data_IF_472721256372
#
_entry.id   IF_472721256372
#
_cell.length_a   1.000
_cell.length_b   1.000
_cell.length_c   1.000
_cell.angle_alpha   90.00
_cell.angle_beta   90.00
_cell.angle_gamma   90.00
#
_symmetry.space_group_name_H-M   'P 1'
#
loop_
_entity.id
_entity.type
_entity.pdbx_description
1 polymer ?
#
# COMPACT_ATOMS: atom_id res chain seq x y z
N UNK A 1 11.17 2.31 3.21
CA UNK A 1 11.99 0.84 3.66
C UNK A 1 10.75 0.52 4.02
N UNK A 2 10.39 -1.21 3.21
CA UNK A 2 9.09 -2.21 4.19
C UNK A 2 10.12 -3.36 4.38
N UNK A 3 9.84 -3.51 5.59
CA UNK A 3 10.53 -4.93 5.81
C UNK A 3 9.63 -6.05 5.99
N UNK A 4 9.82 -7.07 4.87
CA UNK A 4 8.93 -7.85 4.96
C UNK A 4 9.10 -9.38 5.23
N UNK A 5 9.22 -10.68 4.95
CA UNK A 5 9.03 -11.96 5.43
C UNK A 5 10.43 -11.94 4.47
N UNK A 6 9.87 -11.88 3.65
CA UNK A 6 11.04 -12.28 1.93
C UNK A 6 11.74 -11.15 1.74
N UNK A 7 11.96 -10.48 2.17
CA UNK A 7 13.14 -8.94 2.10
C UNK A 7 12.35 -7.83 2.47
N UNK A 8 13.66 -6.65 2.50
CA UNK A 8 13.31 -5.65 2.65
C UNK A 8 13.21 -4.38 0.77
N UNK A 9 12.14 -4.48 0.94
CA UNK A 9 11.71 -3.31 -0.25
C UNK A 9 12.10 -1.75 0.01
N UNK A 10 12.67 -1.48 -0.67
CA UNK A 10 12.66 -0.28 -0.59
C UNK A 10 11.75 0.88 -1.70
N UNK A 11 10.77 1.84 -1.36
CA UNK A 11 10.22 2.55 -2.03
C UNK A 11 10.31 4.21 -2.45
N UNK A 12 10.62 4.55 -3.44
CA UNK A 12 10.96 6.43 -3.67
C UNK A 12 9.45 7.11 -3.77
N UNK A 13 9.52 7.57 -2.52
CA UNK A 13 7.80 8.54 -2.73
C UNK A 13 8.07 9.64 -3.65
N UNK A 14 6.69 9.96 -3.96
CA UNK A 14 6.96 11.41 -4.83
C UNK A 14 6.52 12.25 -4.43
N UNK A 15 6.44 13.41 -3.82
CA UNK A 15 5.75 14.20 -3.09
C UNK A 15 5.65 15.25 -4.37
N UNK A 16 6.50 15.40 -5.55
CA UNK A 16 6.01 16.14 -6.54
C UNK A 16 5.25 15.48 -7.25
N UNK A 17 4.60 14.10 -6.96
CA UNK A 17 3.21 13.71 -7.57
C UNK A 17 1.75 13.85 -6.79
N UNK A 18 2.13 13.62 -5.84
CA UNK A 18 1.19 13.84 -4.54
C UNK A 18 1.96 14.31 -3.13
N UNK A 19 1.82 15.51 -2.87
CA UNK A 19 2.20 16.00 -1.81
C UNK A 19 1.38 15.88 -0.94
N UNK A 20 0.00 15.51 -0.74
CA UNK A 20 -0.42 15.47 0.21
C UNK A 20 -0.69 14.30 1.03
N UNK A 21 -0.99 12.65 0.03
CA UNK A 21 -0.41 11.37 0.06
C UNK A 21 0.93 11.15 0.84
N UNK A 22 1.46 11.93 -0.42
CA UNK A 22 3.49 11.10 0.44
C UNK A 22 3.22 11.83 1.98
N UNK A 23 2.69 12.85 2.45
CA UNK A 23 2.61 13.59 3.78
C UNK A 23 2.33 12.43 4.81
N UNK A 24 1.25 12.10 4.74
CA UNK A 24 -0.02 10.92 5.10
C UNK A 24 0.86 9.99 5.54
N UNK A 25 1.48 9.34 3.89
CA UNK A 25 2.25 8.26 4.46
C UNK A 25 3.41 8.27 5.12
N UNK A 26 4.23 9.46 5.06
CA UNK A 26 5.46 9.44 5.73
C UNK A 26 4.82 9.68 7.32
N UNK A 27 3.95 10.38 7.76
CA UNK A 27 3.36 10.50 8.89
C UNK A 27 2.79 9.32 9.56
N UNK A 28 1.93 8.34 9.31
CA UNK A 28 1.70 6.88 8.99
C UNK A 28 2.79 6.40 9.52
N UNK A 29 4.02 6.22 8.81
CA UNK A 29 4.96 5.25 8.94
C UNK A 29 5.86 5.61 10.02
N UNK A 30 6.06 6.64 10.36
CA UNK A 30 6.85 7.61 11.75
C UNK A 30 5.71 7.36 12.99
N UNK A 31 4.68 7.13 13.03
CA UNK A 31 4.10 6.99 13.99
C UNK A 31 4.16 5.16 14.50
N UNK A 32 4.69 4.52 13.49
CA UNK A 32 4.83 2.73 13.25
C UNK A 32 3.25 1.99 13.18
N UNK A 33 2.08 3.27 12.45
CA UNK A 33 1.22 2.78 12.05
C UNK A 33 1.02 1.21 11.69
N UNK A 34 1.86 1.34 10.16
CA UNK A 34 2.12 0.59 9.39
C UNK A 34 2.78 -1.09 10.11
N UNK A 35 3.45 -0.97 11.23
CA UNK A 35 3.87 -2.27 11.48
C UNK A 35 2.89 -3.01 11.81
N UNK A 36 3.05 -4.52 11.30
CA UNK A 36 1.92 -5.25 11.54
C UNK A 36 1.17 -4.96 10.61
N UNK A 37 0.97 -4.54 10.07
CA UNK A 37 -0.36 -4.38 8.76
C UNK A 37 0.03 -5.54 7.78
N UNK A 38 -1.76 -5.92 7.44
CA UNK A 38 -1.26 -7.36 6.56
C UNK A 38 -1.09 -6.47 4.67
N UNK A 39 -1.07 -7.44 4.25
CA UNK A 39 -1.46 -7.30 2.38
C UNK A 39 -2.74 -8.45 2.70
N UNK A 40 -3.65 -7.72 3.30
CA UNK A 40 -4.66 -8.58 2.76
C UNK A 40 -5.64 -8.51 2.03
N UNK A 41 -5.58 -7.99 0.50
CA UNK A 41 -5.69 -8.14 -1.01
C UNK A 41 -4.16 -8.05 -1.80
N UNK A 42 -4.40 -9.59 -2.74
CA UNK A 42 -3.56 -9.76 -3.59
C UNK A 42 -3.75 -10.82 -4.72
N UNK A 43 -3.72 -9.76 -5.77
CA UNK A 43 -3.82 -10.69 -7.16
C UNK A 43 -2.86 -11.02 -7.57
N UNK A 44 -2.59 -12.10 -8.14
CA UNK A 44 -1.44 -12.63 -8.79
C UNK A 44 -1.81 -11.76 -10.22
N UNK A 45 -0.67 -11.44 -10.65
CA UNK A 45 -0.92 -10.22 -12.20
C UNK A 45 -1.19 -9.11 -11.78
N UNK A 46 -1.69 -8.58 -10.98
CA UNK A 46 -2.10 -7.24 -10.52
C UNK A 46 -1.48 -6.77 -9.75
N UNK A 47 -1.81 -6.85 -8.36
CA UNK A 47 -1.88 -5.65 -7.27
C UNK A 47 -0.90 -6.70 -6.13
N UNK A 48 -0.64 -6.19 -5.00
CA UNK A 48 -0.60 -6.41 -3.76
C UNK A 48 -1.34 -4.86 -2.33
N UNK A 49 -2.46 -5.33 -2.17
CA UNK A 49 -2.34 -3.93 -1.33
C UNK A 49 -2.44 -4.38 0.04
N UNK A 50 -2.37 -3.23 0.81
CA UNK A 50 -2.28 -3.23 2.26
C UNK A 50 -2.52 -2.07 2.80
N UNK A 51 -2.07 -2.03 4.12
CA UNK A 51 -2.05 -0.46 4.59
C UNK A 51 -3.75 0.21 5.20
N UNK A 52 -4.55 -1.11 5.69
CA UNK A 52 -5.17 -0.96 6.55
C UNK A 52 -4.82 -0.58 8.21
N UNK A 53 -4.78 0.57 8.26
CA UNK A 53 -4.24 0.32 10.12
C UNK A 53 -4.81 0.36 10.72
N UNK A 54 -6.58 0.08 10.33
CA UNK A 54 -7.89 0.04 11.75
C UNK A 54 -8.08 -1.85 11.64
N UNK A 55 -8.06 -1.85 10.79
CA UNK A 55 -8.62 -3.39 11.17
C UNK A 55 -7.80 -4.67 10.04
N UNK A 56 -6.07 -4.29 9.81
CA UNK A 56 -5.36 -4.78 9.13
C UNK A 56 -4.00 -4.76 9.74
N UNK A 57 -4.53 -4.60 11.05
CA UNK A 57 -3.17 -5.29 11.83
C UNK A 57 -3.14 -6.29 12.71
N UNK A 58 -2.22 -7.24 12.26
CA UNK A 58 -2.22 -8.48 12.81
C UNK A 58 -1.45 -8.82 13.83
N UNK A 59 -0.80 -7.91 14.72
CA UNK A 59 -0.26 -7.91 16.07
C UNK A 59 -1.23 -7.31 16.77
N UNK A 60 -2.19 -6.22 16.19
CA UNK A 60 -3.51 -5.41 16.97
C UNK A 60 -4.84 -5.64 16.54
N UNK A 61 -5.77 -6.63 16.44
CA UNK A 61 -7.13 -6.36 16.55
C UNK A 61 -7.48 -6.69 14.82
N UNK A 62 -6.50 -7.90 14.42
CA UNK A 62 -7.11 -8.40 12.90
C UNK A 62 -8.54 -8.58 13.27
N UNK A 63 -8.90 -7.89 11.73
CA UNK A 63 -10.55 -8.42 11.55
C UNK A 63 -10.59 -8.51 10.19
N UNK A 64 -10.36 -10.15 9.97
CA UNK A 64 -10.92 -11.00 8.98
C UNK A 64 -12.03 -10.22 8.06
N UNK A 65 -12.90 -9.70 8.74
CA UNK A 65 -14.29 -9.14 8.17
C UNK A 65 -14.43 -7.63 7.32
N UNK A 66 -13.79 -7.40 7.83
CA UNK A 66 -13.79 -5.35 7.88
C UNK A 66 -12.52 -4.61 7.36
N UNK A 67 -11.12 -6.01 7.67
CA UNK A 67 -9.73 -5.55 6.44
C UNK A 67 -10.41 -4.93 5.24
N UNK A 68 -9.90 -4.02 4.89
CA UNK A 68 -9.82 -3.48 3.29
C UNK A 68 -10.89 -2.06 3.53
N UNK A 69 -11.50 -1.68 4.69
CA UNK A 69 -12.60 -0.80 4.85
C UNK A 69 -12.02 0.49 6.39
N UNK A 70 -11.37 -0.05 6.31
CA UNK A 70 -10.56 0.77 7.19
C UNK A 70 -9.25 2.08 6.83
N UNK A 71 -9.40 2.60 7.64
CA UNK A 71 -8.53 3.49 7.37
C UNK A 71 -7.83 4.33 8.96
N UNK A 72 -6.63 5.05 8.79
CA UNK A 72 -6.24 6.44 10.03
C UNK A 72 -7.42 6.85 10.68
N UNK A 73 -6.77 7.70 11.66
CA UNK A 73 -7.64 8.64 12.38
C UNK A 73 -7.62 10.48 11.69
N UNK A 74 -6.37 10.04 10.50
CA UNK A 74 -6.94 11.30 9.71
C UNK A 74 -7.20 11.35 8.58
N UNK A 75 -8.08 12.89 8.47
CA UNK A 75 -9.30 12.90 7.53
C UNK A 75 -8.69 12.32 6.03
N UNK A 76 -9.61 11.68 5.18
CA UNK A 76 -9.33 11.39 3.94
C UNK A 76 -8.58 12.32 3.07
N UNK A 77 -7.88 11.80 2.00
CA UNK A 77 -7.12 13.06 1.53
C UNK A 77 -8.00 13.05 -0.28
N UNK A 78 -8.10 14.12 -0.85
CA UNK A 78 -8.59 14.80 -2.13
C UNK A 78 -7.45 14.06 -3.13
N UNK A 79 -7.88 13.53 -4.28
CA UNK A 79 -7.16 13.07 -4.97
C UNK A 79 -6.12 13.94 -5.98
N UNK A 80 -4.86 13.34 -6.15
CA UNK A 80 -3.89 13.96 -6.94
C UNK A 80 -3.78 13.28 -8.09
N UNK A 81 -4.17 13.06 -9.22
CA UNK A 81 -3.95 12.25 -10.12
C UNK A 81 -3.24 13.11 -10.97
N UNK A 82 -1.77 12.44 -11.24
CA UNK A 82 -0.85 12.72 -12.43
C UNK A 82 -0.76 11.60 -13.91
N UNK A 83 -0.06 12.20 -14.42
CA UNK A 83 0.15 11.63 -15.94
C UNK A 83 1.00 10.49 -15.92
N UNK A 84 1.89 10.67 -14.60
CA UNK A 84 2.99 8.88 -14.11
C UNK A 84 2.47 7.60 -14.56
N UNK A 85 2.44 6.41 -15.39
CA UNK A 85 1.80 5.34 -15.42
C UNK A 85 1.61 4.09 -14.54
N UNK A 86 0.84 3.51 -14.63
CA UNK A 86 0.85 2.32 -13.36
C UNK A 86 1.65 1.08 -14.23
N UNK A 87 2.51 0.89 -14.11
CA UNK A 87 3.52 0.02 -14.76
C UNK A 87 3.79 -1.28 -13.24
N UNK A 88 4.70 -1.84 -13.44
CA UNK A 88 5.18 -3.10 -12.54
C UNK A 88 6.36 -1.97 -11.40
N UNK A 89 6.40 -2.31 -10.30
CA UNK A 89 6.37 -1.34 -9.34
C UNK A 89 5.89 -0.12 -8.81
N UNK A 90 4.60 0.34 -9.43
CA UNK A 90 4.61 2.11 -9.48
C UNK A 90 3.58 0.85 -7.61
N UNK A 91 3.65 2.35 -6.79
CA UNK A 91 2.79 2.78 -5.72
C UNK A 91 1.83 3.33 -5.76
N UNK A 92 0.66 3.39 -5.76
CA UNK A 92 -0.32 3.78 -5.66
C UNK A 92 -1.36 3.50 -4.51
N UNK A 93 -2.20 4.58 -4.13
CA UNK A 93 -3.18 4.49 -2.78
C UNK A 93 -4.46 4.34 -3.48
N UNK A 94 -4.89 3.16 -2.69
CA UNK A 94 -6.46 2.66 -2.28
C UNK A 94 -7.27 3.32 -1.95
N UNK A 95 -8.45 3.38 -2.48
CA UNK A 95 -9.56 4.10 -2.02
C UNK A 95 -10.95 3.85 -2.37
N UNK A 96 -12.26 3.94 -2.03
CA UNK A 96 -12.95 3.57 -2.46
C UNK A 96 -13.93 4.15 -4.13
N UNK A 97 -15.64 4.15 -3.97
CA UNK A 97 -15.65 4.77 -5.36
C UNK A 97 -15.64 6.59 -5.49
N UNK A 98 -15.56 6.87 -4.39
CA UNK A 98 -14.95 8.16 -4.00
C UNK A 98 -13.83 8.52 -4.01
N UNK A 99 -13.34 9.66 -5.54
CA UNK A 99 -11.94 9.67 -5.82
C UNK A 99 -11.04 10.42 -4.94
N UNK A 100 -11.89 11.27 -3.78
CA UNK A 100 -11.44 11.78 -2.43
C UNK A 100 -11.73 11.18 -1.48
N UNK A 101 -11.40 9.59 -1.36
CA UNK A 101 -11.04 8.87 0.01
C UNK A 101 -10.18 7.97 0.10
N UNK A 102 -9.47 8.47 -0.63
CA UNK A 102 -7.96 7.79 -0.32
C UNK A 102 -7.47 7.94 1.63
N UNK A 103 -6.76 7.06 2.20
CA UNK A 103 -6.53 7.47 3.47
C UNK A 103 -5.18 6.58 3.81
N UNK A 104 -4.94 5.42 4.07
CA UNK A 104 -3.97 4.89 4.26
C UNK A 104 -3.64 3.49 3.19
N UNK A 105 -4.29 2.85 3.17
CA UNK A 105 -4.44 1.90 1.94
C UNK A 105 -3.60 2.64 0.78
N UNK A 106 -2.69 1.73 0.57
CA UNK A 106 -2.01 1.47 -0.42
C UNK A 106 -1.77 0.42 -1.49
N UNK A 107 -1.08 0.30 -2.61
CA UNK A 107 -0.85 -0.90 -3.36
C UNK A 107 0.21 -1.13 -4.21
N UNK A 108 0.79 -2.07 -4.21
CA UNK A 108 2.10 -2.08 -5.11
C UNK A 108 1.87 -3.06 -6.31
N UNK A 109 2.33 -2.59 -7.38
CA UNK A 109 2.04 -3.24 -8.99
C UNK A 109 2.56 -4.41 -9.25
N UNK A 110 2.06 -5.30 -9.64
CA UNK A 110 3.19 -6.94 -9.77
C UNK A 110 3.55 -6.78 -10.81
N UNK A 111 2.65 -6.08 -12.16
CA UNK A 111 2.33 -5.69 -13.28
C UNK A 111 1.48 -4.36 -13.90
N UNK A 112 2.06 -4.24 -14.86
CA UNK A 112 1.25 -3.37 -15.65
C UNK A 112 -0.53 -2.62 -15.57
N UNK A 113 -0.67 -2.03 -15.22
CA UNK A 113 -2.05 -1.23 -15.36
C UNK A 113 -2.48 -0.48 -16.23
N UNK A 114 -2.24 0.02 -17.02
CA UNK A 114 -2.80 1.39 -18.22
C UNK A 114 -4.41 1.59 -17.20
N UNK A 115 -5.06 0.84 -17.09
CA UNK A 115 -6.55 0.99 -17.03
C UNK A 115 -7.14 1.94 -15.70
N UNK A 116 -5.58 2.03 -14.31
CA UNK A 116 -5.66 2.92 -13.50
C UNK A 116 -5.09 4.21 -13.52
N UNK A 117 -4.71 4.36 -14.98
CA UNK A 117 -3.79 5.34 -15.30
C UNK A 117 -4.74 6.62 -15.52
N UNK A 118 -4.38 7.63 -14.42
CA UNK A 118 -5.04 9.23 -14.07
C UNK A 118 -6.60 9.11 -13.48
N UNK A 119 -6.77 7.46 -12.89
CA UNK A 119 -7.72 7.23 -12.18
C UNK A 119 -7.04 7.48 -10.71
N UNK A 120 -6.46 7.00 -9.90
CA UNK A 120 -5.95 6.68 -8.63
C UNK A 120 -4.63 7.82 -8.63
N UNK A 121 -4.07 7.78 -7.25
CA UNK A 121 -3.20 8.55 -7.38
C UNK A 121 -1.74 7.86 -6.89
N UNK A 122 -0.54 8.23 -7.73
CA UNK A 122 0.61 7.59 -7.65
C UNK A 122 1.52 7.81 -6.88
N UNK A 123 1.65 7.33 -5.62
CA UNK A 123 2.57 8.49 -4.83
C UNK A 123 4.50 7.97 -4.37
N UNK A 124 4.22 6.37 -5.43
CA UNK A 124 5.94 6.29 -5.66
C UNK A 124 6.42 5.61 -6.69
N UNK A 125 7.34 4.22 -6.43
CA UNK A 125 7.53 3.25 -6.54
C UNK A 125 8.73 2.80 -5.88
N UNK A 126 8.36 1.37 -6.42
CA UNK A 126 9.87 0.39 -5.95
C UNK A 126 11.34 0.25 -6.60
N UNK A 127 11.98 0.99 -5.69
CA UNK A 127 13.03 1.09 -6.72
C UNK A 127 13.99 0.18 -6.26
N UNK A 128 14.30 -0.84 -5.06
CA UNK A 128 14.86 -2.29 -4.93
C UNK A 128 13.86 -3.40 -3.88
N UNK A 129 14.20 -4.37 -4.27
CA UNK A 129 13.19 -5.44 -3.55
C UNK A 129 12.34 -5.89 -4.39
N UNK A 130 11.79 -5.72 -5.64
CA UNK A 130 10.35 -6.12 -5.74
C UNK A 130 10.90 -7.07 -5.86
N UNK A 131 11.65 -8.19 -6.01
CA UNK A 131 11.47 -9.85 -5.82
C UNK A 131 10.96 -10.57 -4.44
N UNK A 132 10.92 -9.50 -3.38
CA UNK A 132 10.26 -9.79 -2.06
C UNK A 132 8.97 -9.65 -1.91
N UNK A 133 8.40 -8.12 -3.13
CA UNK A 133 7.22 -7.91 -3.35
C UNK A 133 6.15 -9.31 -4.03
N UNK A 134 7.15 -9.96 -5.08
CA UNK A 134 7.25 -10.78 -5.75
C UNK A 134 5.96 -12.26 -4.96
N UNK A 135 6.77 -12.33 -3.79
CA UNK A 135 6.37 -13.44 -3.05
C UNK A 135 5.63 -13.64 -1.95
N UNK A 136 5.10 -12.32 -1.70
CA UNK A 136 3.85 -12.00 -0.85
C UNK A 136 2.49 -13.12 -1.55
N UNK A 137 2.50 -13.28 -0.22
CA UNK A 137 0.92 -14.31 -0.12
C UNK A 137 -0.04 -13.64 -1.31
N UNK A 138 -0.39 -14.60 -2.05
CA UNK A 138 -1.45 -14.23 -2.97
C UNK A 138 -2.50 -14.84 -2.91
N UNK A 139 -3.56 -13.96 -3.09
CA UNK A 139 -5.18 -14.26 -2.54
C UNK A 139 -6.01 -14.97 -4.31
N UNK A 140 -6.61 -15.57 -4.17
CA UNK A 140 -7.66 -15.82 -5.36
C UNK A 140 -8.52 -14.37 -5.51
N UNK A 141 -8.35 -14.63 -7.31
CA UNK A 141 -9.42 -13.83 -8.30
C UNK A 141 -10.84 -14.30 -7.97
N UNK A 142 -10.98 -15.18 -7.56
CA UNK A 142 -12.19 -15.49 -7.12
C UNK A 142 -12.71 -14.92 -5.90
N UNK A 143 -12.15 -14.93 -5.09
CA UNK A 143 -12.35 -14.06 -3.86
C UNK A 143 -11.68 -12.45 -4.20
N UNK A 144 -11.74 -12.06 -4.97
CA UNK A 144 -11.73 -10.35 -4.97
C UNK A 144 -9.70 -10.33 -4.87
N UNK A 145 -8.94 -11.31 -4.31
CA UNK A 145 -7.55 -11.31 -3.67
C UNK A 145 -7.50 -11.28 -2.48
N UNK A 146 -8.51 -11.53 -1.57
CA UNK A 146 -8.60 -12.07 -0.29
C UNK A 146 -7.69 -13.06 0.26
N UNK A 147 -6.98 -12.58 1.42
CA UNK A 147 -5.99 -13.79 1.45
C UNK A 147 -6.18 -14.22 2.88
N UNK A 148 -5.63 -15.49 3.02
CA UNK A 148 -6.09 -16.16 4.17
C UNK A 148 -4.38 -16.18 4.88
N UNK A 149 -4.93 -15.22 6.27
CA UNK A 149 -3.28 -16.08 7.11
C UNK A 149 -2.00 -15.04 5.99
N UNK A 150 -2.66 -14.06 5.63
CA UNK A 150 -1.37 -12.92 4.55
C UNK A 150 -0.31 -12.72 5.44
N UNK A 151 0.84 -12.21 4.46
CA UNK A 151 1.76 -11.85 5.16
C UNK A 151 1.78 -10.27 5.48
N UNK A 152 2.48 -9.83 6.67
CA UNK A 152 2.27 -8.65 7.03
C UNK A 152 3.62 -7.43 7.05
N UNK A 153 3.46 -6.34 6.96
CA UNK A 153 4.59 -5.00 6.91
C UNK A 153 5.08 -5.75 8.33
N UNK A 154 6.32 -6.14 8.64
CA UNK A 154 7.14 -6.17 9.61
C UNK A 154 7.27 -5.18 10.50
N UNK A 155 7.86 -3.85 9.94
CA UNK A 155 8.09 -2.32 9.61
C UNK A 155 8.62 -1.71 8.72
N UNK A 156 8.22 -0.78 8.94
CA UNK A 156 8.04 0.25 7.78
C UNK A 156 8.96 1.53 8.30
N UNK A 157 10.18 2.19 7.39
CA UNK A 157 10.46 3.23 8.17
C UNK A 157 11.31 4.11 7.15
N UNK A 158 11.15 5.23 7.05
CA UNK A 158 11.16 6.41 6.90
C UNK A 158 13.06 6.66 6.67
N UNK A 159 14.09 5.76 5.39
CA UNK A 159 15.53 6.24 5.58
C UNK A 159 16.19 6.99 5.45
N UNK A 160 15.58 8.17 5.52
CA UNK A 160 16.35 9.77 6.46
C UNK A 160 16.20 9.65 7.35
N UNK A 161 15.50 8.81 8.21
CA UNK A 161 15.36 8.96 9.89
C UNK A 161 15.92 8.23 10.63
N UNK A 162 16.74 7.03 9.57
CA UNK A 162 17.46 5.64 10.03
C UNK A 162 19.16 6.46 9.96
N UNK A 163 19.70 7.69 9.38
CA UNK A 163 20.57 7.66 9.02
C UNK A 163 21.53 8.75 10.27
#
# INVERSE_FOLDING_TARGET
>A
MLKLKDGDVALELRPDLAPKHVAQIKKLVREGAYNGVAFHRVIPGFMAQTGDVKFGNMDKGFDAARVGTGGSNYPDLPAEFSKEPFVRGTVGMARSQNPNSANSQFFIMFDDGPFLNGQYTVVGKVVSGMDAVDKIKKGSEAENGAVKNPDKIIKATIEADTK
#
